data_IF_761640674407
#
_entry.id   IF_761640674407
#
_cell.length_a   1.000
_cell.length_b   1.000
_cell.length_c   1.000
_cell.angle_alpha   90.00
_cell.angle_beta   90.00
_cell.angle_gamma   90.00
#
_symmetry.space_group_name_H-M   'P 1'
#
loop_
_entity.id
_entity.type
_entity.pdbx_description
1 polymer ?
#
# COMPACT_ATOMS: atom_id res chain seq x y z
N UNK A 1 9.31 -20.82 7.33
CA UNK A 1 7.86 -20.52 6.70
C UNK A 1 7.54 -19.31 6.12
N UNK A 2 8.72 -18.41 5.32
CA UNK A 2 8.71 -17.23 5.73
C UNK A 2 8.16 -16.40 4.17
N UNK A 3 7.70 -17.22 3.05
CA UNK A 3 7.58 -17.35 1.38
C UNK A 3 6.29 -17.18 1.26
N UNK A 4 5.26 -17.27 2.09
CA UNK A 4 4.07 -17.26 2.38
C UNK A 4 3.39 -15.89 2.76
N UNK A 5 4.12 -15.53 3.85
CA UNK A 5 3.63 -14.29 4.89
C UNK A 5 4.69 -13.18 3.58
N UNK A 6 5.24 -13.39 2.94
CA UNK A 6 5.98 -12.48 1.76
C UNK A 6 5.23 -11.73 1.06
N UNK A 7 4.44 -13.04 0.36
CA UNK A 7 3.98 -12.96 -1.22
C UNK A 7 2.72 -12.61 -0.49
N UNK A 8 2.06 -13.13 0.97
CA UNK A 8 0.73 -12.03 1.54
C UNK A 8 1.00 -10.71 1.29
N UNK A 9 1.65 -10.06 1.96
CA UNK A 9 2.53 -8.98 2.50
C UNK A 9 2.86 -8.16 0.85
N UNK A 10 3.48 -8.52 0.34
CA UNK A 10 4.08 -8.10 -1.28
C UNK A 10 2.92 -8.25 -1.89
N UNK A 11 2.46 -8.88 -2.73
CA UNK A 11 0.94 -9.31 -3.37
C UNK A 11 -0.27 -8.53 -3.17
N UNK A 12 -0.51 -9.28 -2.14
CA UNK A 12 -1.88 -8.89 -1.59
C UNK A 12 -1.95 -7.51 -1.41
N UNK A 13 -1.41 -6.27 -1.03
CA UNK A 13 -1.82 -5.22 -1.24
C UNK A 13 -1.71 -4.50 -2.38
N UNK A 14 -0.60 -4.79 -3.85
CA UNK A 14 -0.48 -4.56 -4.94
C UNK A 14 -1.90 -5.49 -5.93
N UNK A 15 -2.45 -6.23 -5.31
CA UNK A 15 -3.53 -7.00 -5.85
C UNK A 15 -4.63 -6.30 -5.86
N UNK A 16 -4.57 -6.08 -4.29
CA UNK A 16 -5.79 -5.33 -3.49
C UNK A 16 -6.21 -3.83 -4.51
N UNK A 17 -4.77 -3.23 -4.36
CA UNK A 17 -5.07 -2.04 -5.33
C UNK A 17 -5.81 -1.90 -6.84
N UNK A 18 -5.47 -3.17 -6.68
CA UNK A 18 -5.79 -3.42 -8.85
C UNK A 18 -7.56 -4.04 -8.72
N UNK A 19 -7.72 -5.07 -7.64
CA UNK A 19 -8.96 -5.13 -7.22
C UNK A 19 -9.98 -3.99 -7.31
N UNK A 20 -9.58 -3.26 -6.27
CA UNK A 20 -10.13 -2.15 -5.69
C UNK A 20 -10.67 -0.86 -6.73
N UNK A 21 -9.38 -0.95 -7.41
CA UNK A 21 -9.49 0.07 -8.66
C UNK A 21 -10.42 -0.19 -9.88
N UNK A 22 -10.49 -1.76 -10.56
CA UNK A 22 -11.64 -1.95 -10.91
C UNK A 22 -13.13 -1.96 -10.53
N UNK A 23 -12.81 -2.36 -9.36
CA UNK A 23 -14.37 -2.10 -8.26
C UNK A 23 -14.74 -1.09 -8.45
N UNK A 24 -14.65 -0.39 -7.68
CA UNK A 24 -14.99 1.32 -7.63
C UNK A 24 -13.68 2.40 -7.91
N UNK A 25 -13.61 2.56 -9.57
CA UNK A 25 -13.21 3.59 -9.83
C UNK A 25 -13.34 5.04 -9.30
N UNK A 26 -14.81 5.01 -9.00
CA UNK A 26 -14.90 6.33 -9.07
C UNK A 26 -14.75 7.02 -7.26
N UNK A 27 -14.58 6.04 -6.53
CA UNK A 27 -14.26 6.06 -4.96
C UNK A 27 -12.32 6.16 -5.56
N UNK A 28 -11.59 5.95 -6.05
CA UNK A 28 -10.37 6.13 -5.98
C UNK A 28 -10.06 8.10 -7.20
N UNK A 29 -10.96 7.98 -8.42
CA UNK A 29 -11.08 10.06 -8.34
C UNK A 29 -11.24 10.62 -7.21
N UNK A 30 -12.49 10.31 -6.45
CA UNK A 30 -12.64 11.51 -5.66
C UNK A 30 -11.49 11.22 -4.63
N UNK A 31 -10.72 10.32 -3.93
CA UNK A 31 -10.02 10.17 -2.87
C UNK A 31 -8.49 11.05 -3.46
N UNK A 32 -8.29 10.78 -4.95
CA UNK A 32 -7.18 11.87 -5.51
C UNK A 32 -7.89 12.68 -6.41
N UNK A 33 -8.89 13.32 -5.81
CA UNK A 33 -9.63 14.62 -6.72
C UNK A 33 -8.32 15.78 -6.93
N UNK A 34 -7.65 15.70 -8.22
CA UNK A 34 -6.52 16.40 -8.20
C UNK A 34 -5.77 16.10 -9.86
N UNK A 35 -4.00 16.87 -9.46
CA UNK A 35 -3.39 17.00 -10.75
C UNK A 35 -3.25 15.68 -11.43
N UNK A 36 -3.23 14.65 -10.69
CA UNK A 36 -3.13 13.05 -11.08
C UNK A 36 -3.66 12.32 -10.29
N UNK A 37 -4.62 11.75 -11.03
CA UNK A 37 -5.54 10.68 -11.02
C UNK A 37 -4.99 9.23 -11.11
N UNK A 38 -4.09 9.53 -12.05
CA UNK A 38 -3.50 7.94 -12.05
C UNK A 38 -1.79 8.07 -11.75
N UNK A 39 -0.82 9.16 -11.52
CA UNK A 39 -0.02 8.64 -11.21
C UNK A 39 0.06 9.09 -10.34
N UNK A 40 -0.07 9.61 -8.95
CA UNK A 40 0.07 9.48 -7.27
C UNK A 40 -0.47 7.88 -7.33
N UNK A 41 -1.87 7.12 -7.98
CA UNK A 41 -2.59 5.85 -6.93
C UNK A 41 -1.08 4.86 -7.87
N UNK A 42 -0.97 5.13 -9.17
CA UNK A 42 0.61 4.53 -9.38
C UNK A 42 2.02 4.57 -8.57
N UNK A 43 2.09 5.77 -8.30
CA UNK A 43 3.15 5.73 -7.67
C UNK A 43 3.60 5.18 -5.62
N UNK A 44 2.04 5.21 -5.52
CA UNK A 44 1.65 4.63 -4.62
C UNK A 44 1.55 3.09 -4.43
N UNK A 45 1.50 2.58 -5.37
CA UNK A 45 1.14 0.97 -5.97
C UNK A 45 2.83 0.22 -5.72
N UNK A 46 3.46 1.42 -5.85
CA UNK A 46 5.11 1.30 -6.29
C UNK A 46 5.61 1.48 -5.05
N UNK A 47 5.84 2.36 -4.26
CA UNK A 47 6.60 2.54 -3.66
C UNK A 47 5.93 2.25 -2.17
N UNK A 48 4.51 2.97 -1.80
CA UNK A 48 3.76 2.40 -0.68
C UNK A 48 2.01 2.08 -0.65
N UNK A 49 2.21 0.63 -0.85
CA UNK A 49 1.13 -0.35 -1.58
C UNK A 49 -0.11 -0.06 -0.18
N UNK A 50 0.71 -0.63 1.14
CA UNK A 50 -0.12 -0.13 2.15
C UNK A 50 -0.59 0.79 2.87
N UNK A 51 0.04 1.82 2.49
CA UNK A 51 -0.83 3.23 2.99
C UNK A 51 -1.41 3.77 2.03
N UNK A 52 -1.29 3.12 0.53
CA UNK A 52 -2.34 3.77 -0.34
C UNK A 52 -3.94 3.28 -0.64
N UNK A 53 -3.85 1.87 -0.02
CA UNK A 53 -4.96 1.25 0.49
C UNK A 53 -5.34 1.97 1.62
N UNK A 54 -4.73 1.92 2.83
CA UNK A 54 -5.42 2.59 3.68
C UNK A 54 -5.81 4.15 3.70
N UNK A 55 -4.94 5.21 2.77
CA UNK A 55 -5.79 6.39 2.49
C UNK A 55 -7.27 6.04 1.65
N UNK A 56 -6.98 5.34 0.91
CA UNK A 56 -8.20 5.22 -0.30
C UNK A 56 -9.74 4.91 0.75
N UNK A 57 -9.45 4.05 1.53
CA UNK A 57 -10.21 4.03 2.55
C UNK A 57 -10.77 4.30 3.38
N UNK A 58 -9.53 5.31 3.88
CA UNK A 58 -10.10 6.61 5.11
C UNK A 58 -10.41 7.84 4.14
N UNK A 59 -10.30 7.95 3.09
CA UNK A 59 -10.47 9.41 2.05
C UNK A 59 -11.66 9.16 1.33
N UNK A 60 -12.87 8.91 1.82
CA UNK A 60 -13.63 8.56 0.56
C UNK A 60 -13.89 9.80 -0.76
N UNK A 61 -13.92 10.84 0.05
CA UNK A 61 -13.88 12.23 -1.13
C UNK A 61 -12.78 12.94 -0.63
N UNK A 62 -11.89 12.43 -0.46
CA UNK A 62 -10.53 13.40 -0.77
C UNK A 62 -10.39 13.90 0.69
N UNK A 63 -11.03 13.54 2.26
CA UNK A 63 -10.95 14.66 3.12
C UNK A 63 -10.68 13.11 4.68
N UNK A 64 -9.24 13.21 4.81
CA UNK A 64 -9.14 12.15 6.31
C UNK A 64 -9.46 12.55 7.50
N UNK A 65 -10.97 12.00 7.84
CA UNK A 65 -10.99 12.06 9.04
C UNK A 65 -10.09 11.74 10.51
N UNK A 66 -10.16 12.79 11.49
CA UNK A 66 -8.97 12.94 12.25
C UNK A 66 -8.49 11.04 13.13
N UNK A 67 -9.85 10.58 13.26
CA UNK A 67 -9.38 8.81 13.45
C UNK A 67 -9.15 7.69 12.34
N UNK A 68 -9.13 8.49 11.10
CA UNK A 68 -8.56 8.07 9.88
C UNK A 68 -6.96 8.14 9.98
N UNK A 69 -6.31 9.46 10.00
CA UNK A 69 -4.77 9.24 10.45
C UNK A 69 -4.06 7.88 10.70
N UNK A 70 -4.75 7.25 11.86
CA UNK A 70 -4.42 5.88 12.75
C UNK A 70 -4.40 5.15 11.66
N UNK A 71 -4.94 4.73 10.52
CA UNK A 71 -4.68 3.59 9.55
C UNK A 71 -3.97 4.08 8.75
N UNK A 72 -3.51 5.50 8.37
CA UNK A 72 -2.77 6.22 7.35
C UNK A 72 -0.60 5.25 8.14
N UNK A 73 -0.59 5.61 9.57
CA UNK A 73 0.24 5.24 10.34
C UNK A 73 0.23 3.77 10.57
N UNK A 74 -0.85 3.19 10.49
CA UNK A 74 -0.47 1.34 10.33
C UNK A 74 0.15 0.73 9.08
N UNK A 75 -0.25 1.80 8.04
CA UNK A 75 -0.17 1.73 6.41
C UNK A 75 1.42 1.73 6.47
N UNK A 76 1.73 2.73 6.67
CA UNK A 76 2.70 3.29 6.52
C UNK A 76 4.17 2.32 7.41
N UNK A 77 3.69 1.80 8.59
CA UNK A 77 4.49 0.51 9.17
C UNK A 77 4.28 -0.45 8.41
N UNK A 78 3.44 -1.31 7.77
CA UNK A 78 3.31 -2.33 7.52
C UNK A 78 4.02 -2.34 5.81
N UNK A 79 4.23 -0.94 5.07
CA UNK A 79 5.52 -0.67 4.13
C UNK A 79 6.70 -0.61 4.75
N UNK A 80 6.79 -0.14 5.47
CA UNK A 80 8.07 -0.14 5.93
C UNK A 80 8.71 -1.74 6.51
N UNK A 81 7.89 -2.16 7.24
CA UNK A 81 8.16 -3.81 7.21
C UNK A 81 8.16 -4.39 6.38
N UNK A 82 7.30 -4.33 5.56
CA UNK A 82 7.79 -5.09 3.89
C UNK A 82 9.08 -5.27 3.05
N UNK A 83 9.69 -3.99 3.53
CA UNK A 83 11.14 -3.24 3.00
C UNK A 83 11.77 -4.10 3.67
N UNK A 84 11.49 -4.33 5.56
CA UNK A 84 12.84 -4.80 6.07
C UNK A 84 12.91 -6.38 6.11
N UNK A 85 11.67 -6.85 5.97
CA UNK A 85 11.65 -8.28 5.30
C UNK A 85 12.75 -9.14 4.69
N UNK A 86 13.13 -7.84 3.22
CA UNK A 86 13.89 -8.44 2.56
C UNK A 86 15.31 -8.71 2.72
N UNK A 87 15.54 -7.82 3.72
CA UNK A 87 17.12 -7.76 3.79
C UNK A 87 17.76 -8.84 4.63
N UNK A 88 16.76 -9.49 5.67
CA UNK A 88 17.09 -10.56 6.22
C UNK A 88 17.40 -12.10 5.99
N UNK A 89 17.16 -12.43 4.58
CA UNK A 89 17.27 -13.69 3.89
C UNK A 89 18.24 -13.86 3.63
N UNK A 90 19.10 -12.37 3.24
CA UNK A 90 20.28 -12.64 2.54
C UNK A 90 21.67 -12.88 2.87
N UNK A 91 22.06 -12.39 4.15
CA UNK A 91 22.94 -12.44 5.48
C UNK A 91 23.36 -13.80 5.40
N UNK A 92 22.96 -15.08 5.25
CA UNK A 92 23.49 -16.52 4.87
C UNK A 92 23.73 -16.85 3.79
N UNK A 93 23.81 -15.84 2.47
CA UNK A 93 24.38 -16.77 1.52
C UNK A 93 25.79 -15.78 0.58
N UNK A 94 25.79 -14.87 1.80
CA UNK A 94 26.92 -13.41 1.44
C UNK A 94 28.51 -14.09 1.71
N UNK A 95 28.14 -15.24 2.31
CA UNK A 95 28.90 -15.74 3.46
C UNK A 95 30.32 -17.25 3.08
N UNK A 96 29.66 -17.01 1.60
CA UNK A 96 30.21 -18.68 0.66
C UNK A 96 30.83 -17.89 -0.53
#
# INVERSE_FOLDING_TARGET
>A
MCCLVTVLAFLGPRAGILFWFLFDPVRWQNAFSGFHTFLVPLAGALFLPWTTLAYVLVAPTGFVRVGGWLWIVVGVLFDLVSYSGSGYGNRGRLAM
#
